data_IF_994867831039
#
_entry.id   IF_994867831039
#
_cell.length_a   1.000
_cell.length_b   1.000
_cell.length_c   1.000
_cell.angle_alpha   90.00
_cell.angle_beta   90.00
_cell.angle_gamma   90.00
#
_symmetry.space_group_name_H-M   'P 1'
#
loop_
_entity.id
_entity.type
_entity.pdbx_description
1 polymer ?
#
# COMPACT_ATOMS: atom_id res chain seq x y z
N UNK A 1 -29.58 0.18 36.75
CA UNK A 1 -28.77 -0.54 35.49
C UNK A 1 -29.12 -0.03 34.26
N UNK A 2 -28.31 0.65 33.66
CA UNK A 2 -28.08 1.20 31.90
C UNK A 2 -28.19 0.15 31.15
N UNK A 3 -28.97 -0.10 30.31
CA UNK A 3 -29.37 -0.95 29.48
C UNK A 3 -28.66 -0.01 28.01
N UNK A 4 -27.36 -0.10 27.56
CA UNK A 4 -26.99 -0.11 26.26
C UNK A 4 -27.29 -0.79 25.66
N UNK A 5 -28.14 0.17 24.48
CA UNK A 5 -29.21 0.16 23.54
C UNK A 5 -28.22 0.21 22.33
N UNK A 6 -27.23 -0.62 22.07
CA UNK A 6 -26.66 -0.20 20.29
C UNK A 6 -27.51 -0.16 19.43
N UNK A 7 -27.37 1.09 18.66
CA UNK A 7 -27.71 1.53 17.54
C UNK A 7 -28.00 0.43 16.77
N UNK A 8 -28.61 0.07 15.51
CA UNK A 8 -29.05 -0.33 14.22
C UNK A 8 -27.69 -0.12 13.44
N UNK A 9 -27.19 1.01 13.31
CA UNK A 9 -26.10 1.39 12.54
C UNK A 9 -24.97 0.71 13.09
N UNK A 10 -24.73 1.36 14.62
CA UNK A 10 -23.59 0.79 14.89
C UNK A 10 -23.45 -1.12 15.07
N UNK A 11 -23.94 -1.67 15.16
CA UNK A 11 -24.21 -2.79 14.80
C UNK A 11 -24.12 -3.55 13.40
N UNK A 12 -24.73 -3.17 12.54
CA UNK A 12 -24.46 -3.04 10.74
C UNK A 12 -22.74 -2.51 10.89
N UNK A 13 -22.45 -1.52 11.17
CA UNK A 13 -20.63 -1.37 11.42
C UNK A 13 -19.86 -2.07 11.72
N UNK A 14 -20.31 -2.99 12.92
CA UNK A 14 -19.39 -3.44 13.58
C UNK A 14 -19.23 -4.90 12.99
N UNK A 15 -20.47 -5.70 12.35
CA UNK A 15 -20.74 -7.01 11.67
C UNK A 15 -19.73 -6.55 10.54
N UNK A 16 -19.99 -5.46 9.55
CA UNK A 16 -18.78 -5.37 8.00
C UNK A 16 -17.32 -5.35 8.77
N UNK A 17 -17.49 -4.41 10.05
CA UNK A 17 -15.64 -4.42 10.47
C UNK A 17 -15.43 -6.14 11.01
N UNK A 18 -16.21 -6.70 11.49
CA UNK A 18 -15.70 -7.98 11.90
C UNK A 18 -15.65 -8.73 10.25
N UNK A 19 -16.65 -8.88 9.40
CA UNK A 19 -16.39 -9.66 8.59
C UNK A 19 -14.94 -8.98 6.96
N UNK A 20 -15.04 -7.78 7.52
CA UNK A 20 -13.57 -6.95 6.92
C UNK A 20 -12.38 -7.93 7.78
N UNK A 21 -12.61 -7.90 8.89
CA UNK A 21 -10.67 -8.40 10.10
C UNK A 21 -11.00 -9.77 9.30
N UNK A 22 -12.07 -10.73 9.34
CA UNK A 22 -11.95 -11.77 9.27
C UNK A 22 -11.62 -12.35 7.67
N UNK A 23 -11.86 -11.25 6.56
CA UNK A 23 -11.75 -11.79 5.49
C UNK A 23 -10.81 -11.36 4.92
N UNK A 24 -10.10 -9.69 5.47
CA UNK A 24 -9.30 -9.23 4.41
C UNK A 24 -8.22 -8.72 5.02
N UNK A 25 -8.15 -9.48 6.68
CA UNK A 25 -7.17 -9.36 7.19
C UNK A 25 -6.29 -10.43 7.62
N UNK A 26 -4.76 -10.90 7.33
CA UNK A 26 -4.34 -12.27 8.26
C UNK A 26 -3.12 -11.48 9.29
N UNK A 27 -4.07 -12.15 10.50
CA UNK A 27 -3.08 -11.99 11.79
C UNK A 27 -2.21 -12.79 12.17
N UNK A 28 -1.13 -12.44 13.01
CA UNK A 28 -0.24 -13.66 13.07
C UNK A 28 0.77 -12.75 14.33
N UNK A 29 0.93 -13.47 15.13
CA UNK A 29 2.16 -13.56 16.18
C UNK A 29 3.72 -13.18 16.23
N UNK A 30 4.41 -12.34 16.26
CA UNK A 30 6.03 -11.68 16.02
C UNK A 30 6.23 -11.18 17.36
N UNK A 31 7.30 -12.33 17.77
CA UNK A 31 7.70 -11.58 19.02
C UNK A 31 6.93 -11.10 20.02
N UNK A 32 5.62 -11.84 20.19
CA UNK A 32 4.53 -11.55 21.12
C UNK A 32 3.68 -9.89 20.76
N UNK A 33 4.19 -9.32 19.32
CA UNK A 33 3.89 -8.15 19.20
C UNK A 33 3.00 -9.00 18.07
N UNK A 34 1.43 -8.70 17.94
CA UNK A 34 0.54 -9.08 17.06
C UNK A 34 0.51 -7.95 15.74
N UNK A 35 1.14 -8.73 14.36
CA UNK A 35 1.03 -8.15 13.54
C UNK A 35 -0.31 -8.43 12.79
N UNK A 36 -0.53 -7.28 11.41
CA UNK A 36 -1.84 -7.60 10.62
C UNK A 36 -1.41 -7.32 9.23
N UNK A 37 -1.62 -8.12 8.14
CA UNK A 37 -1.53 -7.71 6.76
C UNK A 37 -2.68 -7.86 6.30
N UNK A 38 -3.00 -6.92 5.42
CA UNK A 38 -3.96 -6.38 4.50
C UNK A 38 -3.94 -7.59 3.35
N UNK A 39 -4.86 -8.22 3.19
CA UNK A 39 -4.68 -9.49 2.30
C UNK A 39 -4.79 -8.88 0.72
N UNK A 40 -3.86 -9.45 -0.29
CA UNK A 40 -3.68 -8.20 -1.48
C UNK A 40 -5.39 -8.93 -2.56
N UNK A 41 -6.05 -7.88 -2.66
CA UNK A 41 -7.21 -7.45 -3.30
C UNK A 41 -7.16 -7.64 -5.08
N UNK A 42 -5.87 -6.46 -4.73
CA UNK A 42 -4.99 -5.97 -6.30
C UNK A 42 -4.84 -4.75 -6.47
N UNK A 43 -5.58 -3.84 -6.09
CA UNK A 43 -5.77 -3.03 -5.97
C UNK A 43 -4.62 -1.88 -4.82
N UNK A 44 -4.88 -3.03 -3.68
CA UNK A 44 -3.93 -2.59 -2.58
C UNK A 44 -2.15 -3.49 -2.62
N UNK A 45 -1.83 -3.52 -3.46
CA UNK A 45 -0.66 -4.01 -3.68
C UNK A 45 0.56 -3.51 -2.94
N UNK A 46 0.39 -2.15 -2.85
CA UNK A 46 1.73 -1.37 -2.17
C UNK A 46 1.36 -1.43 -0.90
N UNK A 47 0.23 -1.47 -0.42
CA UNK A 47 -0.35 -1.58 1.35
C UNK A 47 0.25 -2.63 1.74
N UNK A 48 -0.10 -3.92 0.91
CA UNK A 48 0.02 -5.11 1.12
C UNK A 48 1.65 -5.64 1.10
N UNK A 49 2.87 -5.27 0.41
CA UNK A 49 3.65 -5.18 0.26
C UNK A 49 4.39 -4.33 1.57
N UNK A 50 4.37 -3.49 2.18
CA UNK A 50 4.77 -2.47 3.20
C UNK A 50 4.49 -3.20 4.30
N UNK A 51 2.98 -3.72 4.53
CA UNK A 51 2.53 -4.67 5.57
C UNK A 51 3.14 -6.15 6.07
N UNK A 52 4.07 -6.67 4.22
CA UNK A 52 4.57 -8.21 4.73
C UNK A 52 6.30 -7.71 5.07
N UNK A 53 6.59 -6.77 4.54
CA UNK A 53 8.18 -5.93 4.76
C UNK A 53 8.15 -5.72 6.18
N UNK A 54 7.23 -4.77 6.86
CA UNK A 54 7.21 -4.84 8.24
C UNK A 54 6.92 -5.65 9.21
N UNK A 55 6.45 -7.38 8.96
CA UNK A 55 6.20 -8.53 9.56
C UNK A 55 7.06 -9.21 9.25
N UNK A 56 7.66 -8.97 8.77
CA UNK A 56 9.24 -9.84 8.77
C UNK A 56 10.31 -9.38 9.34
N UNK A 57 10.53 -8.01 9.34
CA UNK A 57 11.20 -6.79 9.89
C UNK A 57 11.35 -6.74 11.98
N UNK A 58 10.56 -6.56 11.72
CA UNK A 58 9.12 -6.91 13.03
C UNK A 58 9.91 -8.81 13.78
N UNK A 59 10.20 -9.61 13.13
CA UNK A 59 10.34 -10.78 13.47
C UNK A 59 11.97 -11.05 13.22
N UNK A 60 12.72 -10.36 13.55
CA UNK A 60 14.51 -9.84 13.33
C UNK A 60 15.17 -10.68 12.82
N UNK A 61 13.95 -10.87 11.19
CA UNK A 61 14.02 -11.61 10.35
C UNK A 61 15.06 -10.80 9.44
N UNK A 62 16.37 -10.94 9.57
CA UNK A 62 17.48 -10.13 8.37
C UNK A 62 17.19 -10.19 6.60
N UNK A 63 16.26 -8.95 6.42
CA UNK A 63 15.50 -9.36 4.39
C UNK A 63 17.00 -9.72 3.77
N UNK A 64 17.77 -9.07 4.70
CA UNK A 64 19.60 -9.51 3.67
C UNK A 64 19.43 -11.47 3.25
N UNK A 65 19.04 -12.20 4.07
CA UNK A 65 18.89 -13.64 3.72
C UNK A 65 17.44 -13.82 3.53
N UNK A 66 16.84 -12.73 2.63
CA UNK A 66 15.87 -12.87 1.29
C UNK A 66 16.42 -12.17 0.06
N UNK A 67 17.36 -11.97 0.08
CA UNK A 67 17.43 -10.98 -0.80
C UNK A 67 18.58 -11.97 -2.13
N UNK A 68 19.17 -12.58 -1.18
CA UNK A 68 20.29 -13.25 -2.23
C UNK A 68 20.44 -14.71 -1.70
N UNK A 69 20.16 -15.50 -2.68
CA UNK A 69 20.49 -17.04 -2.41
C UNK A 69 21.52 -17.64 -2.18
N UNK A 70 21.65 -18.06 -1.23
CA UNK A 70 23.17 -18.74 -0.78
C UNK A 70 23.86 -19.61 -1.48
N UNK A 71 25.21 -20.22 -1.97
CA UNK A 71 25.85 -20.81 -3.25
C UNK A 71 25.46 -22.37 -2.46
N UNK A 72 24.86 -23.16 -3.38
CA UNK A 72 24.68 -24.71 -3.12
C UNK A 72 26.08 -25.11 -2.03
N UNK A 73 25.04 -25.83 -0.70
CA UNK A 73 26.39 -26.23 -0.29
C UNK A 73 27.06 -27.86 -0.97
N UNK A 74 28.63 -27.47 -0.50
CA UNK A 74 29.19 -28.88 -1.05
C UNK A 74 29.97 -29.77 0.03
N UNK A 75 30.93 -30.74 -0.30
CA UNK A 75 30.90 -31.74 0.41
C UNK A 75 32.28 -31.21 1.89
N UNK A 76 32.54 -29.98 1.28
CA UNK A 76 33.77 -29.10 1.89
C UNK A 76 33.65 -27.80 2.41
N UNK A 77 31.85 -27.47 2.19
CA UNK A 77 31.06 -26.25 3.21
C UNK A 77 31.57 -26.47 4.48
N UNK A 78 31.61 -25.66 4.77
CA UNK A 78 32.12 -25.04 6.55
C UNK A 78 30.60 -25.14 7.43
N UNK A 79 31.13 -25.29 8.48
CA UNK A 79 29.62 -25.11 9.59
C UNK A 79 28.98 -24.20 9.69
N UNK A 80 29.78 -22.72 9.18
CA UNK A 80 29.54 -21.70 9.19
C UNK A 80 28.11 -21.13 7.72
N UNK A 81 28.80 -22.00 6.86
CA UNK A 81 28.21 -21.78 5.56
C UNK A 81 26.78 -22.51 5.81
N UNK A 82 26.99 -24.20 6.18
CA UNK A 82 25.37 -24.76 6.15
C UNK A 82 24.65 -23.90 7.35
N UNK A 83 25.62 -23.26 8.64
CA UNK A 83 24.16 -22.26 9.21
C UNK A 83 23.41 -21.34 8.76
N UNK A 84 24.15 -20.73 7.82
CA UNK A 84 23.81 -19.62 6.84
C UNK A 84 22.80 -20.09 5.84
N UNK A 85 22.99 -21.07 5.22
CA UNK A 85 22.12 -21.94 4.54
C UNK A 85 20.94 -22.20 4.91
N UNK A 86 20.89 -23.49 5.89
CA UNK A 86 19.65 -23.64 7.07
C UNK A 86 18.75 -22.22 7.40
N UNK A 87 19.66 -20.68 7.85
CA UNK A 87 18.90 -19.80 8.41
C UNK A 87 18.04 -19.14 7.17
N UNK A 88 18.39 -18.94 5.61
CA UNK A 88 18.22 -18.31 4.56
C UNK A 88 16.74 -19.39 4.06
N UNK A 89 17.06 -20.57 4.30
CA UNK A 89 15.71 -21.39 4.00
C UNK A 89 14.64 -21.29 4.91
N UNK A 90 14.88 -21.74 6.52
CA UNK A 90 13.97 -21.22 6.96
C UNK A 90 13.06 -19.83 6.68
N UNK A 91 14.02 -18.80 6.44
CA UNK A 91 13.70 -17.38 6.67
C UNK A 91 12.53 -16.89 5.42
N UNK A 92 13.65 -17.73 3.94
CA UNK A 92 12.55 -17.65 2.52
C UNK A 92 11.28 -18.54 2.75
N UNK A 93 11.21 -19.53 3.38
CA UNK A 93 9.88 -20.66 3.55
C UNK A 93 9.00 -19.56 4.42
N UNK A 94 9.24 -18.69 5.60
CA UNK A 94 8.35 -17.97 6.30
C UNK A 94 8.31 -17.04 5.68
N UNK A 95 8.53 -16.11 4.56
CA UNK A 95 8.40 -15.35 3.89
C UNK A 95 7.54 -15.81 2.51
N UNK A 96 7.45 -16.77 2.06
CA UNK A 96 6.56 -17.92 0.68
C UNK A 96 5.51 -18.00 1.90
N UNK A 97 5.39 -18.33 2.72
CA UNK A 97 3.68 -18.66 3.28
C UNK A 97 3.48 -17.88 3.76
N UNK A 98 4.05 -16.31 4.34
CA UNK A 98 3.06 -15.35 4.81
C UNK A 98 2.27 -14.74 3.60
N UNK A 99 3.14 -14.00 2.72
CA UNK A 99 2.66 -14.03 1.23
C UNK A 99 1.77 -14.52 0.56
N UNK A 100 1.87 -16.01 0.50
CA UNK A 100 0.93 -16.96 -0.14
C UNK A 100 -0.69 -17.03 0.72
N UNK A 101 -0.92 -16.82 2.18
CA UNK A 101 -1.36 -16.66 2.79
C UNK A 101 -2.25 -15.49 2.70
N UNK A 102 -1.63 -14.42 2.27
CA UNK A 102 -1.85 -12.88 2.23
C UNK A 102 -2.44 -12.92 1.15
N UNK A 103 -2.49 -13.78 -0.17
CA UNK A 103 -3.02 -12.91 -1.29
C UNK A 103 -4.59 -14.03 -1.45
N UNK A 104 -5.67 -13.24 -2.35
CA UNK A 104 -7.13 -13.95 -2.75
C UNK A 104 -6.60 -15.11 -4.14
N UNK A 105 -7.20 -16.22 -3.15
CA UNK A 105 -6.90 -17.66 -3.85
C UNK A 105 -7.13 -16.85 -5.36
N UNK A 106 -8.26 -16.47 -5.86
CA UNK A 106 -8.51 -16.15 -7.59
C UNK A 106 -7.00 -15.53 -8.19
N UNK A 107 -6.41 -14.60 -6.99
CA UNK A 107 -5.02 -13.99 -7.32
C UNK A 107 -3.67 -14.89 -7.41
N UNK A 108 -3.59 -15.94 -7.14
CA UNK A 108 -2.54 -17.00 -6.59
C UNK A 108 -2.99 -17.65 -8.26
N UNK A 109 -3.61 -18.11 -9.41
CA UNK A 109 -3.82 -18.10 -10.52
C UNK A 109 -2.80 -17.35 -11.23
N UNK A 110 -1.51 -18.43 -11.70
CA UNK A 110 -0.31 -17.47 -12.75
C UNK A 110 0.85 -17.21 -11.81
N UNK A 111 0.41 -17.15 -10.65
CA UNK A 111 1.67 -16.94 -9.44
C UNK A 111 2.89 -18.29 -10.02
N UNK A 112 4.17 -18.07 -9.79
CA UNK A 112 5.33 -19.88 -9.81
C UNK A 112 4.56 -20.33 -8.56
N UNK A 113 5.01 -21.50 -9.16
CA UNK A 113 4.24 -22.51 -7.54
C UNK A 113 5.86 -23.15 -6.68
N UNK A 114 7.05 -23.11 -7.80
CA UNK A 114 8.01 -23.43 -6.98
C UNK A 114 9.15 -22.78 -7.35
N UNK A 115 9.46 -21.60 -6.30
CA UNK A 115 9.79 -20.76 -6.80
C UNK A 115 10.69 -20.01 -4.82
N UNK A 116 11.80 -19.43 -4.97
CA UNK A 116 12.55 -18.71 -3.78
C UNK A 116 11.50 -17.50 -3.50
N UNK A 117 10.76 -16.67 -1.88
CA UNK A 117 10.37 -15.52 -1.55
C UNK A 117 10.58 -14.23 -2.99
N UNK A 118 11.86 -14.73 -2.84
CA UNK A 118 12.27 -13.06 -3.90
C UNK A 118 11.29 -12.98 -5.41
N UNK A 119 11.68 -14.59 -6.00
CA UNK A 119 11.04 -14.86 -7.08
C UNK A 119 9.47 -14.89 -7.25
N UNK A 120 8.77 -14.86 -5.87
CA UNK A 120 7.53 -14.59 -5.82
C UNK A 120 7.56 -13.00 -5.38
N UNK A 121 7.89 -12.69 -4.99
CA UNK A 121 8.01 -11.13 -4.88
C UNK A 121 8.09 -10.57 -6.04
N UNK A 122 8.78 -10.66 -6.63
CA UNK A 122 8.92 -10.18 -8.32
C UNK A 122 8.02 -10.70 -8.96
N UNK A 123 7.66 -11.96 -8.87
CA UNK A 123 6.18 -12.02 -9.90
C UNK A 123 5.06 -11.20 -9.91
N UNK A 124 4.78 -11.04 -8.25
CA UNK A 124 3.65 -9.95 -7.96
C UNK A 124 3.70 -8.90 -8.25
N UNK A 125 5.37 -8.27 -7.99
CA UNK A 125 5.66 -6.60 -7.88
C UNK A 125 5.10 -6.68 -9.70
N UNK A 126 6.07 -7.21 -10.43
CA UNK A 126 5.51 -7.59 -12.14
C UNK A 126 3.80 -7.15 -12.45
N UNK A 127 3.50 -8.08 -12.13
CA UNK A 127 2.01 -8.79 -12.16
C UNK A 127 1.14 -7.00 -11.43
N UNK A 128 1.54 -6.46 -10.79
CA UNK A 128 0.44 -5.12 -10.30
C UNK A 128 1.56 -3.66 -10.62
N UNK A 129 2.77 -4.04 -11.35
CA UNK A 129 3.38 -2.40 -12.15
C UNK A 129 2.68 -2.10 -13.26
N UNK A 130 1.78 -3.15 -13.59
CA UNK A 130 1.04 -2.40 -15.19
C UNK A 130 -0.24 -1.85 -14.61
N UNK A 131 -0.82 -2.02 -13.08
CA UNK A 131 -1.62 -1.93 -12.69
C UNK A 131 -1.75 -0.50 -12.04
N UNK A 132 -0.54 -0.03 -11.18
CA UNK A 132 -0.22 0.62 -10.62
C UNK A 132 0.02 1.87 -11.68
N UNK A 133 0.75 1.68 -12.98
CA UNK A 133 0.58 2.79 -13.76
C UNK A 133 -0.48 3.03 -14.70
N UNK A 134 -1.22 2.36 -14.38
CA UNK A 134 -2.55 2.64 -15.11
C UNK A 134 -3.73 3.52 -14.15
N UNK A 135 -3.07 3.08 -12.36
CA UNK A 135 -4.13 3.97 -12.07
C UNK A 135 -3.40 5.14 -11.68
N UNK A 136 -2.12 4.97 -11.87
CA UNK A 136 -1.12 6.44 -11.60
C UNK A 136 -1.53 7.86 -12.63
N UNK A 137 -1.59 7.12 -13.98
CA UNK A 137 -2.43 7.77 -14.92
C UNK A 137 -3.28 8.28 -15.07
N UNK A 138 -4.49 7.75 -14.89
CA UNK A 138 -5.90 7.56 -14.50
C UNK A 138 -6.07 8.87 -13.24
N UNK A 139 -5.49 8.50 -12.13
CA UNK A 139 -5.08 10.05 -11.23
C UNK A 139 -4.80 11.29 -11.54
N UNK A 140 -3.74 10.86 -12.12
CA UNK A 140 -2.81 11.89 -13.04
C UNK A 140 -3.85 12.94 -13.95
N UNK A 141 -4.39 12.24 -14.83
CA UNK A 141 -5.42 12.19 -15.57
C UNK A 141 -6.87 13.35 -14.86
N UNK A 142 -6.93 12.53 -13.93
CA UNK A 142 -8.43 13.29 -13.28
C UNK A 142 -8.00 14.61 -12.61
N UNK A 143 -6.59 14.18 -11.57
CA UNK A 143 -6.01 15.51 -11.18
C UNK A 143 -5.74 17.14 -12.23
N UNK A 144 -5.38 16.37 -13.63
CA UNK A 144 -5.22 17.95 -14.47
C UNK A 144 -6.09 18.22 -14.91
N UNK A 145 -6.86 17.41 -15.15
CA UNK A 145 -8.16 17.60 -16.13
C UNK A 145 -9.43 18.43 -15.09
N UNK A 146 -9.46 17.89 -13.94
CA UNK A 146 -10.36 18.45 -12.74
C UNK A 146 -10.78 19.73 -13.16
N UNK A 147 -11.78 20.31 -13.13
CA UNK A 147 -12.50 22.05 -13.70
C UNK A 147 -13.43 22.02 -12.19
N UNK A 148 -13.67 22.92 -11.75
CA UNK A 148 -14.71 23.90 -10.92
C UNK A 148 -15.82 23.65 -11.50
N UNK A 149 -16.75 22.86 -11.52
CA UNK A 149 -18.06 22.62 -11.62
C UNK A 149 -18.83 23.77 -11.12
N UNK A 150 -18.69 24.64 -10.19
CA UNK A 150 -19.97 25.74 -9.83
C UNK A 150 -20.45 25.12 -8.59
N UNK A 151 -20.38 23.54 -8.33
CA UNK A 151 -21.07 23.09 -7.14
C UNK A 151 -20.25 22.76 -5.74
N UNK A 152 -20.81 22.86 -5.05
CA UNK A 152 -20.13 22.92 -3.54
C UNK A 152 -19.12 24.27 -3.30
N UNK A 153 -18.39 24.43 -2.29
CA UNK A 153 -17.37 25.59 -2.03
C UNK A 153 -16.00 25.23 -2.80
N UNK A 154 -15.38 25.83 -2.79
CA UNK A 154 -13.91 25.98 -3.42
C UNK A 154 -12.96 25.53 -1.81
N UNK A 155 -13.45 24.95 -1.11
CA UNK A 155 -12.42 24.37 -0.22
C UNK A 155 -12.88 22.63 -0.70
N UNK A 156 -14.15 22.26 -0.66
CA UNK A 156 -14.63 21.12 -1.08
C UNK A 156 -13.50 20.36 -1.96
N UNK A 157 -13.71 21.57 -3.54
CA UNK A 157 -12.59 21.53 -4.63
C UNK A 157 -11.13 21.15 -4.14
N UNK A 158 -11.09 22.04 -3.04
CA UNK A 158 -9.61 21.68 -3.12
C UNK A 158 -9.17 20.55 -2.72
N UNK A 159 -9.96 20.16 -1.13
CA UNK A 159 -9.98 18.58 -0.52
C UNK A 159 -10.54 17.95 -1.26
N UNK A 160 -10.87 18.01 -2.59
CA UNK A 160 -10.98 16.67 -3.71
C UNK A 160 -9.60 16.59 -4.39
N UNK A 161 -8.82 17.61 -4.68
CA UNK A 161 -6.89 17.93 -5.47
C UNK A 161 -6.48 17.19 -4.57
N UNK A 162 -6.35 17.32 -3.15
CA UNK A 162 -5.84 17.24 -1.95
C UNK A 162 -6.23 15.41 -1.78
N UNK A 163 -7.15 14.81 -1.91
CA UNK A 163 -7.61 13.50 -2.05
C UNK A 163 -6.91 12.86 -3.43
N UNK A 164 -6.50 13.54 -4.20
CA UNK A 164 -6.19 12.78 -5.52
C UNK A 164 -4.67 12.80 -5.19
N UNK A 165 -3.86 14.07 -4.81
CA UNK A 165 -2.15 13.78 -4.57
C UNK A 165 -1.59 13.29 -3.28
N UNK A 166 -3.00 12.69 -2.17
CA UNK A 166 -3.01 11.53 -1.54
C UNK A 166 -2.70 10.10 -1.90
N UNK A 167 -3.52 10.16 -2.98
CA UNK A 167 -3.81 8.68 -3.53
C UNK A 167 -2.72 8.46 -4.55
N UNK A 168 -2.32 9.47 -5.37
CA UNK A 168 -0.62 9.68 -6.16
C UNK A 168 0.62 8.87 -4.77
N UNK A 169 0.69 9.65 -3.73
CA UNK A 169 1.33 9.50 -2.77
C UNK A 169 1.76 8.15 -2.00
N UNK A 170 0.39 7.55 -2.12
CA UNK A 170 0.21 5.68 -1.59
C UNK A 170 0.63 4.94 -3.08
N UNK A 171 0.77 5.46 -3.95
CA UNK A 171 1.54 4.86 -5.47
C UNK A 171 2.83 5.48 -5.20
N UNK A 172 4.04 6.44 -4.40
CA UNK A 172 5.00 6.15 -4.20
C UNK A 172 5.08 7.48 -5.47
N UNK A 173 4.13 8.33 -5.74
CA UNK A 173 4.16 9.78 -6.74
C UNK A 173 3.88 10.98 -5.86
N UNK A 174 4.98 11.76 -5.57
CA UNK A 174 5.18 12.48 -4.66
C UNK A 174 4.88 13.93 -5.44
N UNK A 175 3.82 14.53 -5.25
CA UNK A 175 3.46 15.62 -6.03
C UNK A 175 3.74 16.81 -4.83
N UNK A 176 4.96 17.92 -5.11
CA UNK A 176 4.81 19.10 -4.22
C UNK A 176 3.46 19.91 -3.68
N UNK A 177 3.38 20.27 -2.79
CA UNK A 177 2.13 20.94 -2.23
C UNK A 177 1.94 22.10 -3.37
N UNK A 178 2.83 22.50 -3.58
CA UNK A 178 2.70 24.10 -4.93
C UNK A 178 2.38 23.56 -6.44
N UNK A 179 2.19 22.36 -6.67
CA UNK A 179 1.88 21.80 -7.98
C UNK A 179 0.11 21.73 -7.57
N UNK A 180 -0.19 21.37 -6.78
CA UNK A 180 -1.70 21.28 -6.19
C UNK A 180 -2.34 22.68 -6.08
N UNK A 181 -1.27 23.61 -5.50
CA UNK A 181 -1.99 24.97 -5.40
C UNK A 181 -2.19 25.29 -6.13
N UNK A 182 -0.97 25.24 -7.62
CA UNK A 182 -1.18 26.07 -8.58
C UNK A 182 -2.22 25.58 -9.72
N UNK A 183 -2.54 24.40 -9.37
CA UNK A 183 -3.43 23.46 -10.32
C UNK A 183 -4.91 24.20 -9.75
N UNK A 184 -5.49 24.06 -8.52
CA UNK A 184 -6.34 24.55 -7.94
C UNK A 184 -6.86 25.85 -8.63
N UNK A 185 -5.58 27.00 -8.12
CA UNK A 185 -6.03 28.33 -8.91
C UNK A 185 -5.90 28.38 -10.42
N UNK A 186 -5.44 27.28 -11.28
CA UNK A 186 -5.06 27.57 -12.79
C UNK A 186 -7.23 27.09 -13.31
N UNK A 187 -7.83 26.25 -12.53
CA UNK A 187 -8.37 25.39 -13.07
C UNK A 187 -9.82 25.83 -12.01
N UNK A 188 -9.65 27.58 -11.40
CA UNK A 188 -10.99 28.20 -10.68
C UNK A 188 -10.95 29.48 -12.07
N UNK A 189 -12.89 29.43 -12.33
CA UNK A 189 -13.29 30.23 -12.92
C UNK A 189 -13.20 31.40 -12.71
N UNK A 190 -13.14 32.67 -13.72
CA UNK A 190 -12.94 34.16 -13.34
C UNK A 190 -13.46 34.90 -12.50
N UNK A 191 -14.20 33.98 -11.75
CA UNK A 191 -15.40 34.76 -10.54
C UNK A 191 -14.49 34.73 -9.26
N UNK A 192 -13.50 33.84 -9.17
CA UNK A 192 -12.78 33.45 -8.45
C UNK A 192 -11.14 34.23 -8.20
N UNK A 193 -11.37 35.39 -9.32
CA UNK A 193 -9.94 35.61 -9.65
C UNK A 193 -9.42 36.58 -8.80
N UNK A 194 -9.85 37.05 -7.53
CA UNK A 194 -9.32 38.07 -6.16
C UNK A 194 -8.42 36.45 -5.34
N UNK A 195 -8.84 35.41 -5.49
CA UNK A 195 -8.27 34.10 -4.47
C UNK A 195 -7.28 34.23 -5.47
N UNK A 196 -7.13 34.11 -7.04
CA UNK A 196 -5.84 34.45 -7.45
C UNK A 196 -4.61 35.17 -7.00
N UNK A 197 -5.47 36.52 -7.48
CA UNK A 197 -4.06 37.68 -6.81
C UNK A 197 -3.61 37.85 -5.78
N UNK A 198 -4.82 36.93 -4.53
CA UNK A 198 -3.93 37.37 -3.39
C UNK A 198 -3.25 35.95 -3.26
N UNK A 199 -2.70 35.18 -3.81
CA UNK A 199 -2.01 34.15 -3.53
C UNK A 199 -0.72 34.95 -3.90
N UNK A 200 -0.77 35.40 -5.25
CA UNK A 200 0.84 35.81 -5.92
C UNK A 200 1.23 37.20 -5.26
N UNK A 201 0.61 37.90 -4.59
CA UNK A 201 1.24 38.67 -3.67
C UNK A 201 1.95 38.73 -2.05
N UNK A 202 1.37 37.03 -2.22
CA UNK A 202 1.97 36.53 -0.62
C UNK A 202 3.25 35.60 -1.13
N UNK A 203 3.70 35.47 -2.51
CA UNK A 203 4.81 34.54 -2.64
C UNK A 203 6.07 35.67 -3.34
N UNK A 204 5.57 37.01 -3.34
CA UNK A 204 6.57 37.71 -3.72
C UNK A 204 7.05 39.10 -2.66
N UNK A 205 6.68 38.10 -1.03
CA UNK A 205 6.92 38.89 -0.22
C UNK A 205 7.91 38.44 1.00
#
# INVERSE_FOLDING_TARGET
MYVYIVSSDTLFALIVLIFYIVYFLVTFSVNNNMVSIEVLTGSNFNKWKEDIEFAIEMADVDLSLVTDKPGDLTATSTEDEKSVHAAWMKINHIYLLSMRKSILDHLKSGLPTYCTAKELMSAINERYRVSSNADIRSLLKGLFNMMYDGNGGVKDYVIRMVDYQTKLKALKVDLPDICIVHQALNTLPSKFSIIKTNYNTQDES
#
